data_IF_454226375669
#
_entry.id   IF_454226375669
#
_cell.length_a   1.000
_cell.length_b   1.000
_cell.length_c   1.000
_cell.angle_alpha   90.00
_cell.angle_beta   90.00
_cell.angle_gamma   90.00
#
_symmetry.space_group_name_H-M   'P 1'
#
loop_
_entity.id
_entity.type
_entity.pdbx_description
1 polymer ?
#
# COMPACT_ATOMS: atom_id res chain seq x y z
N UNK A 1 4.79 15.64 -17.44
CA UNK A 1 4.04 14.18 -17.14
C UNK A 1 2.39 15.11 -17.25
N UNK A 2 1.60 14.44 -17.38
CA UNK A 2 0.18 15.05 -17.03
C UNK A 2 -0.24 14.30 -15.83
N UNK A 3 -0.37 15.48 -14.97
CA UNK A 3 -1.19 15.71 -13.86
C UNK A 3 -2.54 15.47 -13.72
N UNK A 4 -3.39 14.79 -12.57
CA UNK A 4 -4.81 14.32 -12.45
C UNK A 4 -5.33 15.53 -12.78
N UNK A 5 -4.85 16.87 -12.92
CA UNK A 5 -6.06 17.61 -13.42
C UNK A 5 -5.98 17.66 -14.43
N UNK A 6 -4.73 17.52 -15.29
CA UNK A 6 -5.10 17.73 -16.54
C UNK A 6 -6.18 15.94 -17.49
N UNK A 7 -5.92 15.14 -16.34
CA UNK A 7 -7.05 13.81 -16.91
C UNK A 7 -8.51 14.06 -16.11
N UNK A 8 -8.56 15.10 -14.93
CA UNK A 8 -9.85 15.65 -15.13
C UNK A 8 -10.58 16.77 -15.94
N UNK A 9 -9.35 17.36 -16.86
CA UNK A 9 -10.45 18.57 -17.36
C UNK A 9 -9.90 17.78 -18.91
N UNK A 10 -10.12 16.70 -19.02
CA UNK A 10 -9.92 15.85 -20.18
C UNK A 10 -8.60 16.61 -21.15
N UNK A 11 -7.91 17.27 -21.33
CA UNK A 11 -7.11 17.36 -21.78
C UNK A 11 -5.41 16.78 -21.68
N UNK A 12 -5.98 15.27 -21.08
CA UNK A 12 -4.52 14.49 -21.68
C UNK A 12 -4.97 13.29 -23.10
N UNK A 13 -4.55 13.27 -23.82
CA UNK A 13 -4.61 12.80 -25.13
C UNK A 13 -5.47 10.81 -24.69
N UNK A 14 -5.65 10.20 -23.31
CA UNK A 14 -5.56 9.43 -22.76
C UNK A 14 -7.01 9.62 -21.79
N UNK A 15 -7.83 10.52 -21.75
CA UNK A 15 -8.54 10.66 -20.84
C UNK A 15 -9.80 10.12 -21.18
N UNK A 16 -10.08 8.81 -20.42
CA UNK A 16 -11.14 8.37 -20.20
C UNK A 16 -12.09 8.48 -18.78
N UNK A 17 -12.12 9.62 -18.57
CA UNK A 17 -12.68 9.71 -17.03
C UNK A 17 -13.98 9.93 -16.54
N UNK A 18 -14.54 9.55 -17.72
CA UNK A 18 -15.93 9.09 -17.75
C UNK A 18 -15.85 7.06 -17.18
N UNK A 19 -15.25 6.97 -17.61
CA UNK A 19 -15.03 5.34 -17.43
C UNK A 19 -14.84 5.16 -16.22
N UNK A 20 -13.46 6.43 -15.89
CA UNK A 20 -12.59 6.06 -14.04
C UNK A 20 -13.49 6.20 -13.10
N UNK A 21 -14.55 7.59 -13.30
CA UNK A 21 -14.82 8.22 -12.14
C UNK A 21 -16.48 7.90 -11.78
N UNK A 22 -17.35 8.01 -11.31
CA UNK A 22 -18.63 7.79 -10.98
C UNK A 22 -19.22 9.42 -10.99
N UNK A 23 -20.71 9.35 -10.77
CA UNK A 23 -20.93 10.66 -11.29
C UNK A 23 -20.74 11.77 -10.89
N UNK A 24 -19.89 11.99 -9.60
CA UNK A 24 -20.08 13.07 -8.54
C UNK A 24 -18.72 13.54 -9.13
N UNK A 25 -17.91 12.96 -9.98
CA UNK A 25 -16.44 13.50 -10.29
C UNK A 25 -15.91 13.52 -11.74
N UNK A 26 -17.13 14.21 -12.87
CA UNK A 26 -16.83 14.22 -14.09
C UNK A 26 -16.12 15.43 -14.39
N UNK A 27 -16.05 16.27 -13.79
CA UNK A 27 -15.91 17.87 -14.38
C UNK A 27 -15.21 18.55 -13.12
N UNK A 28 -14.20 19.33 -13.26
CA UNK A 28 -13.37 20.11 -12.19
C UNK A 28 -14.50 20.89 -11.54
N UNK A 29 -16.07 21.46 -11.66
CA UNK A 29 -16.81 22.08 -10.83
C UNK A 29 -17.39 20.28 -9.62
N UNK A 30 -17.78 19.29 -10.44
CA UNK A 30 -17.90 18.34 -9.77
C UNK A 30 -17.11 17.77 -8.24
N UNK A 31 -15.42 18.22 -9.04
CA UNK A 31 -14.70 17.83 -7.75
C UNK A 31 -14.10 19.25 -6.87
N UNK A 32 -14.67 20.04 -7.37
CA UNK A 32 -14.31 21.25 -6.82
C UNK A 32 -15.40 21.39 -5.86
N UNK A 33 -17.03 21.15 -5.91
CA UNK A 33 -18.46 20.67 -4.69
C UNK A 33 -18.12 19.55 -3.66
N UNK A 34 -17.40 18.12 -4.35
CA UNK A 34 -17.32 17.50 -3.34
C UNK A 34 -16.35 17.83 -2.45
N UNK A 35 -14.67 18.15 -3.04
CA UNK A 35 -14.08 19.09 -1.80
C UNK A 35 -14.13 20.19 -0.83
N UNK A 36 -15.20 20.99 -1.34
CA UNK A 36 -16.31 22.72 -0.07
C UNK A 36 -17.32 21.34 0.73
N UNK A 37 -18.05 20.44 0.43
CA UNK A 37 -18.79 19.67 0.71
C UNK A 37 -18.53 18.84 1.78
N UNK A 38 -16.76 17.84 1.40
CA UNK A 38 -16.35 17.25 2.26
C UNK A 38 -15.53 17.59 2.97
N UNK A 39 -14.61 18.71 3.00
CA UNK A 39 -13.30 19.37 3.79
C UNK A 39 -13.63 20.94 4.01
N UNK A 40 -14.56 21.37 3.68
CA UNK A 40 -14.70 22.86 4.14
C UNK A 40 -13.70 23.72 3.59
N UNK A 41 -13.49 24.92 3.52
CA UNK A 41 -11.87 25.51 2.88
C UNK A 41 -10.92 25.97 3.71
N UNK A 42 -10.79 25.02 4.97
CA UNK A 42 -9.95 25.05 6.03
C UNK A 42 -8.41 24.87 5.18
N UNK A 43 -7.51 25.15 6.03
CA UNK A 43 -6.23 25.25 5.28
C UNK A 43 -5.81 23.77 6.35
N UNK A 44 -6.08 22.89 7.15
CA UNK A 44 -6.02 21.81 7.46
C UNK A 44 -7.21 20.73 7.55
N UNK A 45 -7.82 20.55 6.09
CA UNK A 45 -9.08 20.28 6.12
C UNK A 45 -9.22 18.52 7.09
N UNK A 46 -8.06 17.50 6.32
CA UNK A 46 -7.64 16.12 6.46
C UNK A 46 -7.67 16.28 8.16
N UNK A 47 -6.62 17.11 8.58
CA UNK A 47 -6.01 16.54 10.11
C UNK A 47 -7.36 17.45 11.21
N UNK A 48 -8.44 18.45 10.21
CA UNK A 48 -9.25 18.67 11.38
C UNK A 48 -10.75 17.41 10.99
N UNK A 49 -10.79 16.58 10.18
CA UNK A 49 -11.41 15.47 9.77
C UNK A 49 -11.10 14.51 10.88
N UNK A 50 -9.58 14.36 10.62
CA UNK A 50 -9.34 13.19 11.82
C UNK A 50 -9.21 13.58 13.33
N UNK A 51 -9.45 14.75 13.68
CA UNK A 51 -9.90 15.21 14.94
C UNK A 51 -11.16 15.01 15.27
N UNK A 52 -11.95 15.05 14.62
CA UNK A 52 -13.60 14.93 14.74
C UNK A 52 -14.08 13.43 14.66
N UNK A 53 -14.95 13.14 14.91
CA UNK A 53 -15.74 12.00 14.97
C UNK A 53 -16.16 11.71 13.26
N UNK A 54 -15.21 11.16 12.69
CA UNK A 54 -15.46 10.60 11.54
C UNK A 54 -16.57 9.39 11.26
N UNK A 55 -17.29 9.69 10.34
CA UNK A 55 -18.40 8.86 10.17
C UNK A 55 -18.37 8.29 9.04
N UNK A 56 -19.11 7.69 7.96
CA UNK A 56 -18.98 6.96 7.15
C UNK A 56 -18.29 7.89 5.82
N UNK A 57 -19.37 8.81 5.54
CA UNK A 57 -18.90 10.04 4.61
C UNK A 57 -17.39 10.64 4.90
N UNK A 58 -17.10 10.82 5.93
CA UNK A 58 -15.82 10.95 6.59
C UNK A 58 -14.48 10.12 5.65
N UNK A 59 -15.07 9.09 5.74
CA UNK A 59 -14.07 7.63 5.40
C UNK A 59 -13.75 7.75 4.01
N UNK A 60 -14.79 7.77 3.30
CA UNK A 60 -14.39 8.31 1.87
C UNK A 60 -13.86 8.84 1.42
N UNK A 61 -14.15 10.18 2.35
CA UNK A 61 -13.26 11.48 1.94
C UNK A 61 -12.07 11.43 1.65
N UNK A 62 -11.78 10.49 3.18
CA UNK A 62 -10.22 10.36 3.65
C UNK A 62 -9.36 9.89 2.15
N UNK A 63 -10.26 8.56 1.60
CA UNK A 63 -9.76 8.05 0.91
C UNK A 63 -9.38 8.43 -0.79
N UNK A 64 -10.53 9.39 -0.64
CA UNK A 64 -10.55 10.44 -1.88
C UNK A 64 -9.31 11.06 -1.79
N UNK A 65 -9.26 12.07 -0.53
CA UNK A 65 -7.84 12.62 -0.54
C UNK A 65 -6.77 11.86 -0.73
N UNK A 66 -6.24 10.82 -0.04
CA UNK A 66 -5.55 9.98 -0.50
C UNK A 66 -4.90 9.76 -1.84
N UNK A 67 -6.34 9.35 -2.56
CA UNK A 67 -6.27 9.06 -4.42
C UNK A 67 -6.21 10.12 -4.99
N UNK A 68 -5.96 11.37 -4.55
CA UNK A 68 -5.50 12.92 -5.14
C UNK A 68 -4.05 12.42 -4.81
N UNK A 69 -3.87 12.49 -3.93
CA UNK A 69 -2.31 12.37 -3.21
C UNK A 69 -1.49 11.31 -4.08
N UNK A 70 -2.08 10.05 -4.36
CA UNK A 70 -1.00 8.96 -5.09
C UNK A 70 -2.52 8.55 -6.19
N UNK A 71 -2.86 8.97 -7.14
CA UNK A 71 -3.49 7.83 -8.22
C UNK A 71 -3.06 6.38 -8.08
N UNK A 72 -3.93 5.79 -7.89
CA UNK A 72 -3.95 4.21 -8.09
C UNK A 72 -4.81 3.16 -8.68
N UNK A 73 -4.18 2.17 -9.53
CA UNK A 73 -5.52 1.41 -10.19
C UNK A 73 -5.83 0.45 -9.08
N UNK A 74 -5.03 -0.30 -8.42
CA UNK A 74 -5.77 -0.95 -7.30
C UNK A 74 -5.03 -0.82 -5.87
N UNK A 75 -5.14 0.35 -5.03
CA UNK A 75 -4.36 0.42 -3.68
C UNK A 75 -5.24 0.56 -2.73
N UNK A 76 -4.04 0.36 -1.47
CA UNK A 76 -4.53 0.93 0.06
C UNK A 76 -3.41 1.70 0.29
N UNK A 77 -4.20 2.42 1.24
CA UNK A 77 -3.53 4.10 1.60
C UNK A 77 -3.31 3.67 3.08
N UNK A 78 -2.51 4.11 4.06
CA UNK A 78 -2.38 4.36 5.39
C UNK A 78 -2.09 5.27 6.09
N UNK A 79 -2.89 5.96 6.46
CA UNK A 79 -2.88 7.29 7.00
C UNK A 79 -2.68 7.05 8.52
N UNK A 80 -1.31 8.12 8.74
CA UNK A 80 -0.76 8.03 10.23
C UNK A 80 -1.63 8.54 11.36
N UNK A 81 -2.16 7.93 12.23
CA UNK A 81 -2.97 8.79 13.32
C UNK A 81 -1.89 8.86 14.79
N UNK A 82 -1.84 9.91 14.80
CA UNK A 82 -1.74 10.74 16.29
C UNK A 82 -2.36 9.92 17.21
N UNK A 83 -3.61 10.04 17.40
CA UNK A 83 -4.83 9.89 18.37
C UNK A 83 -5.69 9.14 17.47
N UNK A 84 -5.47 8.23 17.42
CA UNK A 84 -6.88 7.00 17.20
C UNK A 84 -7.78 6.93 17.84
N UNK A 85 -8.37 7.64 18.85
CA UNK A 85 -9.69 7.76 19.68
C UNK A 85 -10.55 7.99 18.85
N UNK A 86 -10.74 9.33 18.17
CA UNK A 86 -12.21 10.11 17.55
C UNK A 86 -12.20 8.80 16.13
N UNK A 87 -11.16 8.68 15.44
CA UNK A 87 -10.95 7.91 14.18
C UNK A 87 -11.97 6.42 14.61
N UNK A 88 -11.34 5.82 15.69
CA UNK A 88 -12.06 4.41 16.26
C UNK A 88 -13.50 4.89 16.37
N UNK A 89 -14.10 6.17 17.17
CA UNK A 89 -15.34 5.66 17.37
C UNK A 89 -16.35 6.11 16.23
N UNK A 90 -15.63 6.67 15.54
CA UNK A 90 -16.04 6.55 13.70
C UNK A 90 -16.24 5.18 13.25
N UNK A 91 -14.91 4.65 13.52
CA UNK A 91 -14.71 3.13 13.15
C UNK A 91 -15.36 1.90 13.47
N UNK A 92 -16.11 2.19 14.43
CA UNK A 92 -16.68 1.42 15.56
C UNK A 92 -18.27 1.57 15.32
N UNK A 93 -18.74 2.25 14.43
CA UNK A 93 -20.14 2.35 13.81
C UNK A 93 -20.26 1.69 12.63
N UNK A 94 -18.97 1.68 11.95
CA UNK A 94 -19.32 0.65 10.30
C UNK A 94 -19.98 -0.73 10.52
N UNK A 95 -20.27 -1.29 9.81
CA UNK A 95 -20.37 -2.43 10.00
C UNK A 95 -19.39 -3.02 9.61
N UNK A 96 -19.38 -4.13 10.32
CA UNK A 96 -18.52 -5.30 10.37
C UNK A 96 -18.13 -5.93 8.77
N UNK A 97 -17.01 -6.25 8.80
CA UNK A 97 -16.61 -7.28 7.38
C UNK A 97 -15.55 -7.91 7.50
N UNK A 98 -15.93 -9.12 6.54
CA UNK A 98 -14.53 -10.09 6.79
C UNK A 98 -13.49 -9.75 5.53
N UNK A 99 -11.84 -9.89 5.78
CA UNK A 99 -11.31 -9.14 5.15
C UNK A 99 -10.35 -10.10 5.08
N UNK A 100 -9.61 -10.50 3.73
CA UNK A 100 -8.56 -11.44 3.26
C UNK A 100 -7.39 -10.76 3.51
N UNK A 101 -7.04 -9.23 4.10
CA UNK A 101 -6.05 -8.38 3.87
C UNK A 101 -6.14 -8.45 5.48
N UNK A 102 -4.92 -7.77 5.96
CA UNK A 102 -4.47 -7.63 7.38
C UNK A 102 -5.72 -7.68 8.33
N UNK A 103 -5.23 -8.36 9.56
CA UNK A 103 -5.98 -8.72 10.56
C UNK A 103 -6.71 -9.73 10.29
N UNK A 104 -7.59 -10.05 9.34
CA UNK A 104 -8.54 -10.63 9.12
C UNK A 104 -10.20 -10.23 8.80
N UNK A 105 -10.05 -9.01 9.12
CA UNK A 105 -11.35 -8.28 9.62
C UNK A 105 -11.24 -6.81 10.03
N UNK A 106 -12.48 -6.06 9.11
CA UNK A 106 -12.41 -4.64 9.15
C UNK A 106 -13.74 -4.46 9.00
N UNK A 107 -14.30 -2.65 8.73
CA UNK A 107 -15.20 -2.10 8.31
C UNK A 107 -15.89 -2.18 7.02
N UNK A 108 -17.00 -1.81 6.94
CA UNK A 108 -17.27 -1.61 5.26
C UNK A 108 -17.94 0.27 5.60
N UNK A 109 -16.90 1.04 4.54
CA UNK A 109 -17.73 2.23 4.50
C UNK A 109 -18.43 2.11 3.34
N UNK A 110 -18.65 1.33 2.71
CA UNK A 110 -18.70 0.88 1.48
C UNK A 110 -20.75 1.82 0.87
N UNK A 111 -21.38 1.56 1.91
CA UNK A 111 -22.29 1.94 1.53
C UNK A 111 -22.34 3.74 0.82
N UNK A 112 -23.28 3.97 -0.36
CA UNK A 112 -23.20 5.33 -1.11
C UNK A 112 -21.62 5.52 -1.96
N UNK A 113 -20.40 4.51 -1.68
CA UNK A 113 -19.58 5.09 -2.25
C UNK A 113 -19.19 5.03 -3.52
N UNK A 114 -19.24 5.78 -4.48
CA UNK A 114 -19.59 6.07 -5.91
C UNK A 114 -18.05 7.04 -6.76
N UNK A 115 -17.19 7.10 -5.92
CA UNK A 115 -15.87 7.40 -6.50
C UNK A 115 -15.19 6.92 -7.69
N UNK A 116 -14.90 5.81 -7.86
CA UNK A 116 -14.24 4.91 -8.64
C UNK A 116 -15.05 3.98 -9.14
N UNK A 117 -15.29 4.06 -10.61
CA UNK A 117 -16.69 2.86 -11.43
C UNK A 117 -15.88 1.29 -11.27
N UNK A 118 -16.81 0.55 -10.86
CA UNK A 118 -16.69 -0.85 -10.66
C UNK A 118 -16.27 -1.11 -9.36
N UNK A 119 -15.68 0.06 -8.54
CA UNK A 119 -15.53 -0.23 -6.88
C UNK A 119 -16.59 0.20 -6.11
N UNK A 120 -17.25 -1.05 -5.42
CA UNK A 120 -18.64 -0.76 -4.43
C UNK A 120 -18.41 -0.83 -2.74
N UNK A 121 -17.10 -1.17 -2.69
CA UNK A 121 -16.88 -0.89 -1.54
C UNK A 121 -15.69 -0.40 -0.69
N UNK A 122 -15.94 0.44 0.69
CA UNK A 122 -14.48 0.67 1.07
C UNK A 122 -14.01 -0.14 2.01
N UNK A 123 -13.49 -0.68 2.41
CA UNK A 123 -12.17 -1.58 3.27
C UNK A 123 -11.35 0.03 4.26
N UNK A 124 -12.25 -0.72 5.34
CA UNK A 124 -11.61 0.48 6.77
C UNK A 124 -10.75 -0.57 7.87
N UNK A 125 -9.75 -0.25 8.12
CA UNK A 125 -9.33 -1.05 9.51
C UNK A 125 -8.42 -0.37 9.92
N UNK A 126 -8.23 -0.66 11.16
CA UNK A 126 -7.28 0.07 12.36
C UNK A 126 -6.22 -0.76 12.40
N UNK A 127 -4.87 -0.37 12.00
CA UNK A 127 -3.65 -1.12 12.14
C UNK A 127 -2.58 -0.68 12.79
N UNK A 128 -2.16 -1.53 13.89
CA UNK A 128 -1.14 -1.09 14.78
C UNK A 128 0.08 -1.49 13.97
N UNK A 129 0.76 -0.17 13.94
CA UNK A 129 2.33 0.01 13.14
C UNK A 129 3.69 -0.30 14.14
N UNK A 130 3.18 -0.79 15.52
CA UNK A 130 4.35 -1.12 16.42
C UNK A 130 3.42 -0.55 17.85
N UNK A 131 4.86 -0.43 18.80
CA UNK A 131 4.56 -0.47 20.33
C UNK A 131 3.63 1.27 20.85
N UNK A 132 3.61 1.84 19.67
CA UNK A 132 2.94 2.92 20.18
C UNK A 132 1.93 3.48 18.45
N UNK A 133 2.21 3.26 17.92
CA UNK A 133 1.57 4.42 16.40
C UNK A 133 0.39 3.10 15.98
N UNK A 134 -0.53 3.75 15.38
CA UNK A 134 -2.25 3.15 14.53
C UNK A 134 -2.06 3.70 13.59
N UNK A 135 -2.35 3.42 12.50
CA UNK A 135 -2.81 4.02 11.12
C UNK A 135 -4.19 3.40 10.87
N UNK A 136 -5.11 4.18 9.71
CA UNK A 136 -6.33 4.21 9.20
C UNK A 136 -5.82 3.52 8.33
N UNK A 137 -6.13 2.29 7.82
CA UNK A 137 -6.08 1.46 6.03
C UNK A 137 -7.23 1.58 6.19
N UNK A 138 -7.08 2.19 4.53
CA UNK A 138 -7.98 2.16 3.60
C UNK A 138 -7.99 1.40 2.03
N UNK A 139 -8.91 0.69 2.18
CA UNK A 139 -8.99 0.00 0.45
C UNK A 139 -10.25 -0.12 0.16
N UNK A 140 -10.16 0.59 -2.04
CA UNK A 140 -11.41 0.10 -2.34
C UNK A 140 -11.42 -1.06 -3.02
N UNK A 141 -12.60 -1.70 -2.48
CA UNK A 141 -12.83 -3.03 -3.26
C UNK A 141 -14.04 -3.74 -4.19
N UNK A 142 -13.77 -4.26 -5.61
CA UNK A 142 -14.97 -4.27 -6.64
C UNK A 142 -16.50 -5.23 -5.54
N UNK A 143 -15.94 -5.49 -4.86
CA UNK A 143 -17.61 -6.72 -4.57
C UNK A 143 -17.53 -6.38 -3.02
N UNK A 144 -18.45 -6.40 -2.54
CA UNK A 144 -18.42 -6.72 -0.80
C UNK A 144 -17.91 -8.25 -0.71
N UNK A 145 -17.29 -8.62 0.28
CA UNK A 145 -16.74 -9.91 0.41
C UNK A 145 -17.81 -11.60 0.73
N UNK A 146 -18.92 -10.95 1.01
CA UNK A 146 -19.75 -11.95 0.67
C UNK A 146 -20.91 -11.81 -0.56
N UNK A 147 -20.39 -11.93 -1.66
CA UNK A 147 -21.18 -11.55 -2.74
C UNK A 147 -20.21 -12.78 -3.65
N UNK A 148 -21.42 -14.00 -5.10
CA UNK A 148 -21.01 -14.34 -5.37
C UNK A 148 -20.04 -14.12 -6.85
N UNK A 149 -19.63 -12.87 -6.94
CA UNK A 149 -18.23 -12.44 -7.28
C UNK A 149 -16.92 -12.13 -6.93
N UNK A 150 -17.28 -12.21 -5.60
CA UNK A 150 -16.10 -12.54 -4.04
C UNK A 150 -15.83 -14.16 -5.01
N UNK A 151 -16.34 -14.81 -4.54
CA UNK A 151 -16.01 -16.43 -4.56
C UNK A 151 -15.79 -16.58 -6.26
N UNK A 152 -16.35 -16.01 -7.30
CA UNK A 152 -15.60 -16.12 -8.47
C UNK A 152 -14.46 -15.84 -9.05
N UNK A 153 -14.08 -14.41 -7.83
CA UNK A 153 -12.85 -13.58 -8.12
C UNK A 153 -11.77 -14.35 -7.54
N UNK A 154 -12.42 -14.72 -6.65
CA UNK A 154 -11.62 -15.60 -5.83
C UNK A 154 -10.62 -17.04 -6.61
N UNK A 155 -12.04 -17.88 -6.73
CA UNK A 155 -11.48 -18.64 -7.86
C UNK A 155 -10.66 -18.88 -9.25
N UNK A 156 -10.96 -17.17 -9.35
CA UNK A 156 -10.26 -16.64 -11.02
C UNK A 156 -8.66 -16.69 -10.26
N UNK A 157 -8.54 -15.69 -8.81
CA UNK A 157 -7.40 -15.78 -8.53
C UNK A 157 -6.35 -16.93 -8.48
N UNK A 158 -7.33 -17.77 -7.79
CA UNK A 158 -6.55 -19.02 -7.32
C UNK A 158 -6.35 -19.91 -9.20
N UNK A 159 -6.86 -19.61 -10.02
CA UNK A 159 -6.39 -19.94 -11.34
C UNK A 159 -5.31 -19.65 -11.95
N UNK A 160 -5.74 -17.97 -12.28
CA UNK A 160 -4.69 -17.46 -13.26
C UNK A 160 -3.51 -16.78 -12.13
N UNK A 161 -3.80 -16.68 -11.25
CA UNK A 161 -2.77 -15.51 -9.76
C UNK A 161 -3.11 -14.65 -10.28
N UNK A 162 -3.98 -13.53 -10.99
CA UNK A 162 -4.35 -12.83 -11.26
C UNK A 162 -5.44 -12.14 -10.64
N UNK A 163 -5.84 -11.26 -9.57
CA UNK A 163 -6.99 -11.50 -9.13
C UNK A 163 -7.80 -10.24 -10.51
N UNK A 164 -9.15 -10.79 -10.14
CA UNK A 164 -10.50 -9.83 -11.85
C UNK A 164 -10.00 -8.30 -11.04
N UNK A 165 -9.62 -7.04 -12.18
CA UNK A 165 -9.47 -5.92 -12.05
C UNK A 165 -10.94 -5.31 -12.11
N UNK A 166 -11.76 -4.62 -10.83
CA UNK A 166 -12.75 -4.55 -10.95
C UNK A 166 -12.94 -2.71 -11.70
N UNK A 167 -12.06 -2.61 -12.68
CA UNK A 167 -12.25 -1.56 -13.81
C UNK A 167 -10.77 -2.01 -14.36
N UNK A 168 -11.68 -2.29 -15.95
CA UNK A 168 -10.68 -2.45 -16.97
C UNK A 168 -9.62 -0.85 -17.60
N UNK A 169 -10.31 0.12 -17.33
CA UNK A 169 -10.17 1.63 -17.68
C UNK A 169 -9.40 2.04 -17.17
N UNK A 170 -9.79 1.75 -15.71
CA UNK A 170 -8.82 1.72 -14.51
C UNK A 170 -7.33 0.84 -14.80
N UNK A 171 -7.62 -0.10 -15.12
CA UNK A 171 -6.37 -0.91 -15.34
C UNK A 171 -5.57 -0.30 -16.46
N UNK A 172 -5.88 0.00 -17.63
CA UNK A 172 -5.46 -0.05 -18.17
C UNK A 172 -4.38 1.51 -17.94
N UNK A 173 -5.10 2.49 -17.95
CA UNK A 173 -3.98 3.66 -17.12
C UNK A 173 -2.75 3.05 -15.95
N UNK A 174 -3.24 2.01 -15.04
CA UNK A 174 -2.19 1.31 -14.46
C UNK A 174 -0.66 1.26 -15.21
N UNK A 175 -1.21 0.47 -16.05
CA UNK A 175 -0.25 -0.18 -17.08
C UNK A 175 0.41 0.77 -18.30
N UNK A 176 -0.09 2.17 -18.52
CA UNK A 176 0.61 3.09 -19.03
C UNK A 176 1.31 3.99 -18.14
N UNK A 177 3.17 3.76 -19.07
CA UNK A 177 4.35 4.29 -18.58
C UNK A 177 4.05 5.98 -18.72
N UNK A 178 2.64 6.86 -19.15
CA UNK A 178 2.86 7.76 -19.35
C UNK A 178 1.48 8.19 -18.47
N UNK A 179 0.69 7.49 -18.05
CA UNK A 179 -0.65 7.65 -17.22
C UNK A 179 -0.09 8.21 -15.87
N UNK A 180 -0.81 9.20 -15.39
CA UNK A 180 -0.63 9.63 -13.93
C UNK A 180 -1.34 8.68 -12.77
N UNK A 181 -2.02 7.21 -13.77
CA UNK A 181 -2.52 6.32 -12.12
C UNK A 181 -1.13 5.36 -12.52
N UNK A 182 -1.53 5.35 -11.31
CA UNK A 182 0.15 3.88 -10.97
C UNK A 182 -0.10 2.30 -11.02
N UNK A 183 0.63 2.23 -11.70
CA UNK A 183 0.40 0.56 -11.43
C UNK A 183 0.51 -0.10 -9.80
N UNK A 184 -0.90 -0.19 -9.05
CA UNK A 184 -0.10 -1.26 -8.11
C UNK A 184 -1.43 -2.46 -8.13
N UNK A 185 -0.55 -3.54 -8.08
CA UNK A 185 -1.08 -4.39 -7.37
C UNK A 185 -1.58 -4.66 -5.48
N UNK A 186 -2.75 -4.18 -5.15
CA UNK A 186 -3.37 -4.33 -4.01
C UNK A 186 -3.47 -5.59 -3.72
N UNK A 187 -2.60 -5.94 -2.60
CA UNK A 187 -2.59 -7.74 -2.15
C UNK A 187 -1.55 -8.39 -3.50
N UNK A 188 -0.04 -8.67 -3.54
CA UNK A 188 0.40 -9.74 -2.93
C UNK A 188 1.78 -9.43 -3.61
N UNK A 189 2.53 -10.14 -2.84
CA UNK A 189 4.20 -10.12 -2.59
C UNK A 189 4.20 -10.86 -4.15
N UNK A 190 4.83 -10.12 -5.45
CA UNK A 190 5.24 -10.64 -6.54
C UNK A 190 5.83 -12.55 -6.62
N UNK A 191 4.65 -12.85 -7.45
CA UNK A 191 5.11 -14.82 -7.65
C UNK A 191 6.95 -15.04 -7.26
N UNK A 192 7.51 -14.18 -7.76
CA UNK A 192 9.16 -14.40 -7.48
C UNK A 192 8.97 -13.84 -5.92
N UNK A 193 8.79 -12.97 -5.11
CA UNK A 193 8.64 -12.62 -3.58
C UNK A 193 8.15 -13.89 -2.96
N UNK A 194 7.14 -13.95 -3.28
CA UNK A 194 6.48 -15.32 -2.48
C UNK A 194 7.44 -16.77 -2.75
N UNK A 195 8.15 -17.07 -3.32
CA UNK A 195 8.99 -17.51 -3.97
C UNK A 195 10.51 -17.68 -2.37
N UNK A 196 10.52 -16.12 -2.22
CA UNK A 196 11.93 -15.89 -1.53
C UNK A 196 11.44 -16.28 0.15
N UNK A 197 10.30 -16.01 0.46
CA UNK A 197 9.74 -16.13 1.88
C UNK A 197 9.42 -17.70 2.03
N UNK A 198 9.17 -18.32 0.66
CA UNK A 198 9.09 -20.08 1.07
C UNK A 198 10.97 -20.43 1.50
N UNK A 199 11.26 -20.21 0.41
CA UNK A 199 12.58 -20.21 0.06
C UNK A 199 13.18 -20.01 2.00
N UNK A 200 13.19 -19.62 2.47
CA UNK A 200 13.60 -18.98 3.98
C UNK A 200 13.13 -19.49 5.01
N UNK A 201 11.82 -20.42 4.76
CA UNK A 201 10.70 -21.16 5.92
C UNK A 201 9.39 -19.86 6.30
N UNK A 202 9.51 -18.81 5.52
CA UNK A 202 8.32 -18.32 6.50
C UNK A 202 7.39 -18.38 5.51
N UNK A 203 5.94 -17.90 5.87
CA UNK A 203 4.75 -18.49 5.42
C UNK A 203 3.90 -17.42 4.70
N UNK A 204 3.95 -17.28 3.42
CA UNK A 204 3.05 -15.78 2.74
C UNK A 204 2.04 -15.49 3.30
N UNK A 205 1.55 -16.62 3.46
CA UNK A 205 -0.51 -16.11 3.53
C UNK A 205 -0.95 -16.10 5.43
N UNK A 206 0.13 -17.08 6.03
CA UNK A 206 -0.16 -17.42 7.74
C UNK A 206 0.15 -16.01 8.68
N UNK A 207 1.14 -15.26 8.31
CA UNK A 207 2.15 -14.39 8.82
C UNK A 207 2.50 -13.32 8.34
N UNK A 208 2.35 -12.00 8.74
CA UNK A 208 2.98 -10.65 8.44
C UNK A 208 4.70 -10.82 8.47
N UNK A 209 4.77 -10.95 7.01
CA UNK A 209 6.45 -10.99 6.69
C UNK A 209 6.87 -9.60 6.57
N UNK A 210 7.44 -8.90 8.05
CA UNK A 210 7.85 -7.54 7.68
C UNK A 210 9.58 -7.72 7.07
N UNK A 211 9.88 -6.79 6.60
CA UNK A 211 11.14 -6.82 6.05
C UNK A 211 12.44 -6.97 7.19
N UNK A 212 12.13 -6.77 8.47
CA UNK A 212 13.08 -7.47 9.20
C UNK A 212 13.15 -8.66 9.54
N UNK A 213 11.64 -9.12 9.69
CA UNK A 213 11.51 -10.65 9.50
C UNK A 213 11.99 -11.42 8.29
N UNK A 214 12.08 -10.73 6.61
CA UNK A 214 12.50 -11.83 5.91
C UNK A 214 13.86 -11.42 6.09
N UNK A 215 14.51 -10.22 6.26
CA UNK A 215 15.54 -10.24 6.27
C UNK A 215 16.36 -11.22 7.38
N UNK A 216 15.64 -10.95 9.08
CA UNK A 216 16.51 -12.07 9.42
C UNK A 216 16.03 -13.62 9.51
N UNK A 217 15.19 -14.24 8.60
CA UNK A 217 15.09 -15.29 8.40
C UNK A 217 16.34 -15.69 6.94
N UNK A 218 16.34 -15.15 5.77
CA UNK A 218 17.88 -14.47 4.93
C UNK A 218 19.08 -14.60 6.00
N UNK A 219 19.19 -14.15 6.58
CA UNK A 219 20.48 -14.25 7.90
C UNK A 219 20.69 -15.49 8.72
N UNK A 220 19.01 -16.47 8.91
CA UNK A 220 19.82 -17.45 9.72
C UNK A 220 19.79 -18.37 8.80
N UNK A 221 18.99 -18.42 7.37
CA UNK A 221 19.35 -19.35 6.26
C UNK A 221 20.70 -19.33 5.67
N UNK A 222 21.07 -18.52 5.78
CA UNK A 222 22.54 -18.17 5.45
C UNK A 222 23.60 -18.52 6.31
N UNK A 223 23.94 -18.37 7.45
CA UNK A 223 24.46 -18.52 8.94
C UNK A 223 24.11 -20.12 9.04
N UNK A 224 23.09 -20.62 8.85
CA UNK A 224 23.45 -22.05 8.69
C UNK A 224 24.01 -23.13 7.78
N UNK A 225 24.82 -21.96 6.72
CA UNK A 225 25.48 -22.42 5.91
C UNK A 225 27.28 -22.25 5.67
N UNK A 226 27.34 -21.70 6.96
CA UNK A 226 29.18 -21.51 7.45
C UNK A 226 29.68 -20.65 6.12
N UNK A 227 28.61 -19.29 5.62
CA UNK A 227 28.65 -18.55 4.85
C UNK A 227 29.85 -17.68 5.45
N UNK A 228 31.22 -18.21 4.99
CA UNK A 228 32.36 -16.57 5.53
C UNK A 228 31.94 -15.13 5.02
N UNK A 229 31.20 -15.02 4.01
CA UNK A 229 30.67 -13.77 3.91
C UNK A 229 30.09 -12.94 5.15
N UNK A 230 28.80 -13.75 6.27
CA UNK A 230 28.60 -12.97 7.00
C UNK A 230 29.65 -13.14 8.36
N UNK A 231 30.27 -13.89 8.76
CA UNK A 231 31.35 -13.92 9.72
C UNK A 231 32.06 -12.62 9.54
N UNK A 232 32.64 -12.65 8.16
CA UNK A 232 32.88 -10.72 8.04
C UNK A 232 32.31 -9.72 7.66
N UNK A 233 31.20 -9.80 7.69
CA UNK A 233 30.33 -8.72 8.16
C UNK A 233 29.82 -8.51 9.72
N UNK A 234 30.11 -9.64 10.13
CA UNK A 234 29.70 -9.56 11.53
C UNK A 234 31.12 -8.71 12.41
N UNK A 235 31.92 -9.29 11.90
CA UNK A 235 33.42 -8.70 12.45
C UNK A 235 33.67 -7.51 12.04
N UNK A 236 33.03 -6.96 11.10
CA UNK A 236 33.11 -5.48 10.39
C UNK A 236 31.92 -4.13 11.25
N UNK A 237 31.61 -4.68 12.21
CA UNK A 237 30.42 -3.94 12.94
C UNK A 237 29.03 -3.85 12.34
N UNK A 238 28.94 -4.99 11.39
CA UNK A 238 27.84 -5.42 11.00
C UNK A 238 27.18 -6.53 12.50
N UNK A 239 25.82 -7.05 12.21
CA UNK A 239 24.49 -7.40 12.91
C UNK A 239 25.30 -9.04 13.22
N UNK A 240 25.36 -9.35 14.38
CA UNK A 240 25.80 -10.75 14.58
C UNK A 240 24.82 -11.84 15.02
N UNK A 241 23.94 -11.32 14.82
CA UNK A 241 22.92 -12.74 14.83
C UNK A 241 21.34 -12.24 13.69
N UNK A 242 20.52 -12.92 13.75
CA UNK A 242 19.28 -12.80 13.09
C UNK A 242 18.20 -12.16 14.45
N UNK A 243 18.17 -12.08 15.30
CA UNK A 243 18.00 -11.12 16.22
C UNK A 243 18.47 -9.77 15.93
N UNK A 244 19.32 -9.17 16.24
CA UNK A 244 19.72 -8.36 15.77
C UNK A 244 19.65 -7.68 14.53
N UNK A 245 19.35 -8.20 13.43
CA UNK A 245 18.74 -8.24 12.50
C UNK A 245 17.20 -7.95 12.46
N UNK A 246 16.50 -8.47 13.34
CA UNK A 246 14.96 -8.02 13.43
C UNK A 246 14.98 -6.71 14.08
N UNK A 247 15.94 -6.39 14.87
CA UNK A 247 16.07 -4.86 15.68
C UNK A 247 16.26 -3.42 14.70
N UNK A 248 17.08 -3.74 13.54
CA UNK A 248 17.66 -3.07 12.52
C UNK A 248 16.14 -1.69 11.61
N UNK A 249 16.61 -0.98 11.46
CA UNK A 249 15.66 -0.09 10.78
C UNK A 249 16.18 0.95 10.39
N UNK A 250 15.47 1.70 9.26
CA UNK A 250 15.80 2.42 8.35
C UNK A 250 16.84 1.84 7.41
N UNK A 251 17.77 3.26 7.10
CA UNK A 251 19.19 2.53 6.32
C UNK A 251 19.98 1.87 6.77
N UNK A 252 19.72 1.03 8.08
CA UNK A 252 21.08 0.44 8.22
C UNK A 252 20.26 -1.05 7.93
N UNK A 253 18.70 -1.22 7.91
CA UNK A 253 18.54 -2.60 7.43
C UNK A 253 18.28 -2.24 5.82
N UNK A 254 18.30 -0.99 5.02
CA UNK A 254 18.33 -1.32 3.55
C UNK A 254 19.70 -1.75 3.40
N UNK A 255 20.84 -1.19 4.45
CA UNK A 255 22.41 -1.82 3.84
C UNK A 255 22.47 -3.55 4.43
N UNK A 256 21.81 -3.88 5.17
CA UNK A 256 21.69 -4.77 5.53
C UNK A 256 21.35 -5.98 4.52
N UNK A 257 19.95 -5.76 4.18
CA UNK A 257 19.76 -6.17 2.91
C UNK A 257 20.43 -6.12 1.71
N UNK A 258 21.38 -5.60 0.99
CA UNK A 258 22.32 -5.38 0.23
C UNK A 258 23.15 -6.29 0.17
N UNK A 259 24.04 -6.46 1.55
CA UNK A 259 24.74 -6.92 2.11
C UNK A 259 24.11 -9.03 1.86
N UNK A 260 23.02 -9.16 2.55
CA UNK A 260 22.28 -10.34 2.07
C UNK A 260 22.13 -10.88 0.65
N UNK A 261 21.43 -10.05 -0.07
CA UNK A 261 20.92 -10.30 -1.24
C UNK A 261 21.91 -10.46 -2.33
N UNK A 262 23.45 -9.37 -2.26
CA UNK A 262 24.13 -9.51 -2.76
C UNK A 262 25.53 -10.30 -2.68
N UNK A 263 26.63 -9.91 -2.62
CA UNK A 263 27.77 -10.97 -2.12
C UNK A 263 27.12 -12.34 -1.13
N UNK A 264 26.30 -12.57 0.19
CA UNK A 264 26.26 -13.52 0.53
C UNK A 264 25.33 -14.57 0.06
N UNK A 265 24.37 -14.13 -0.71
CA UNK A 265 23.63 -14.76 -1.73
C UNK A 265 24.47 -15.21 -3.34
N UNK A 266 25.32 -14.51 -3.35
CA UNK A 266 26.33 -14.96 -4.75
C UNK A 266 27.86 -16.00 -4.16
N UNK A 267 27.49 -15.89 -2.89
CA UNK A 267 28.54 -17.31 -2.25
C UNK A 267 27.84 -18.56 -2.61
N UNK A 268 26.55 -18.49 -2.46
CA UNK A 268 25.84 -19.94 -2.60
C UNK A 268 25.95 -20.72 -4.09
N UNK A 269 25.68 -21.89 -4.40
CA UNK A 269 25.40 -22.37 -5.56
C UNK A 269 24.39 -21.97 -6.61
N UNK A 270 24.62 -22.16 -7.65
CA UNK A 270 23.77 -21.71 -8.76
C UNK A 270 22.35 -22.26 -8.43
N UNK A 271 22.30 -23.07 -8.28
CA UNK A 271 20.82 -24.34 -7.75
C UNK A 271 20.30 -23.69 -6.28
N UNK A 272 21.12 -23.41 -6.02
CA UNK A 272 20.66 -23.26 -3.98
C UNK A 272 18.98 -22.14 -4.33
N UNK A 273 17.76 -22.61 -3.52
CA UNK A 273 16.59 -22.35 -3.59
C UNK A 273 16.30 -20.79 -3.34
N UNK A 274 17.72 -20.42 -2.30
CA UNK A 274 17.56 -18.95 -1.68
C UNK A 274 17.65 -17.73 -2.69
N UNK A 275 19.16 -18.27 -3.83
CA UNK A 275 19.87 -17.64 -4.92
C UNK A 275 19.19 -18.05 -5.82
N UNK A 276 18.24 -18.50 -6.19
CA UNK A 276 16.94 -18.62 -7.29
C UNK A 276 16.37 -17.53 -6.84
N UNK A 277 15.73 -17.64 -5.70
CA UNK A 277 14.53 -17.09 -5.13
C UNK A 277 14.95 -15.39 -5.22
N UNK A 278 16.55 -14.60 -4.51
CA UNK A 278 16.87 -13.43 -4.63
C UNK A 278 16.40 -13.06 -5.99
N UNK A 279 17.71 -13.73 -6.97
CA UNK A 279 17.10 -13.37 -8.40
C UNK A 279 16.16 -13.11 -8.83
N UNK A 280 15.26 -13.91 -8.35
CA UNK A 280 13.74 -13.63 -9.26
C UNK A 280 13.11 -12.35 -8.43
N UNK A 281 13.06 -12.43 -7.08
CA UNK A 281 12.54 -11.25 -6.71
C UNK A 281 13.42 -9.63 -6.18
N UNK A 282 14.69 -9.81 -7.19
CA UNK A 282 15.12 -8.62 -7.44
C UNK A 282 14.77 -7.17 -7.64
N UNK A 283 13.49 -7.14 -8.16
CA UNK A 283 12.41 -5.72 -8.47
C UNK A 283 11.96 -5.41 -7.27
N UNK A 284 11.66 -6.47 -6.58
CA UNK A 284 10.71 -6.49 -5.25
C UNK A 284 12.25 -5.96 -4.50
N UNK A 285 12.46 -6.33 -3.95
CA UNK A 285 14.08 -6.13 -3.13
C UNK A 285 14.92 -4.86 -3.00
N UNK A 286 14.70 -4.50 -4.67
CA UNK A 286 15.31 -2.75 -4.76
C UNK A 286 14.33 -1.76 -4.45
N UNK A 287 12.92 -2.50 -4.64
CA UNK A 287 11.80 -1.44 -4.15
C UNK A 287 11.77 -0.81 -2.63
N UNK A 288 11.68 -2.06 -1.84
CA UNK A 288 12.21 -2.16 -0.34
C UNK A 288 13.09 -1.74 0.17
N UNK A 289 14.21 -1.54 -0.64
CA UNK A 289 15.84 -1.05 -0.22
C UNK A 289 15.24 0.38 -0.44
N UNK A 290 15.03 0.68 -1.27
CA UNK A 290 14.59 2.30 -1.85
C UNK A 290 13.59 3.08 -0.80
N UNK A 291 12.36 2.24 -0.24
CA UNK A 291 11.63 2.74 0.62
C UNK A 291 11.85 2.62 2.08
N UNK A 292 13.44 1.65 2.57
CA UNK A 292 14.03 1.84 3.80
C UNK A 292 15.04 2.91 3.82
N UNK A 293 15.60 3.16 2.80
CA UNK A 293 16.58 4.52 3.07
C UNK A 293 15.55 5.66 3.05
N UNK A 294 14.40 6.04 2.24
CA UNK A 294 13.48 7.10 2.20
C UNK A 294 12.66 7.26 3.34
N UNK A 295 12.16 6.39 4.12
CA UNK A 295 10.96 6.12 5.14
C UNK A 295 12.06 4.99 6.41
N UNK A 296 12.45 5.41 7.13
CA UNK A 296 12.83 4.62 7.95
C UNK A 296 11.76 3.76 9.40
N UNK A 297 11.04 4.52 9.29
CA UNK A 297 9.78 4.16 10.03
C UNK A 297 9.00 2.55 9.26
N UNK A 298 9.10 2.87 8.22
CA UNK A 298 8.51 1.60 7.43
C UNK A 298 8.90 0.57 7.65
N UNK A 299 9.93 0.20 7.94
CA UNK A 299 10.70 -1.36 8.50
C UNK A 299 9.51 -2.34 8.95
N UNK A 300 8.90 -1.66 9.69
CA UNK A 300 7.89 -2.61 10.72
C UNK A 300 6.83 -3.46 9.57
N UNK A 301 6.60 -3.29 8.59
CA UNK A 301 5.50 -3.31 7.60
C UNK A 301 5.81 -4.09 6.59
N UNK A 302 4.39 -4.95 6.22
CA UNK A 302 4.43 -5.54 5.53
C UNK A 302 3.56 -5.30 4.03
N UNK A 303 3.97 -5.12 2.87
CA UNK A 303 3.31 -4.41 1.50
C UNK A 303 3.51 -3.09 1.72
N UNK A 304 4.10 -2.89 0.56
CA UNK A 304 4.43 -1.61 -0.42
C UNK A 304 2.42 -0.82 -0.29
N UNK A 305 1.97 -0.50 0.82
CA UNK A 305 1.03 0.49 0.64
C UNK A 305 1.43 1.67 0.77
N UNK A 306 0.42 2.53 0.21
CA UNK A 306 0.88 4.05 0.35
C UNK A 306 1.19 4.58 2.00
N UNK A 307 1.68 5.69 2.16
CA UNK A 307 1.65 5.73 3.37
C UNK A 307 1.60 7.43 3.02
N UNK A 308 1.10 8.12 4.30
CA UNK A 308 0.64 9.63 4.09
C UNK A 308 0.29 9.66 5.75
N UNK A 309 0.79 11.21 5.84
CA UNK A 309 0.74 11.76 7.00
C UNK A 309 -0.48 12.63 6.43
N UNK A 310 -1.26 12.93 7.58
CA UNK A 310 -3.02 13.74 7.73
C UNK A 310 -2.15 15.52 7.01
N UNK A 311 -0.73 16.14 7.32
CA UNK A 311 -0.30 17.10 6.82
C UNK A 311 0.26 16.46 4.98
N UNK A 312 0.38 15.94 4.95
CA UNK A 312 0.95 15.29 2.64
C UNK A 312 -0.42 15.65 2.24
N UNK A 313 -1.63 15.38 2.96
CA UNK A 313 -2.90 14.91 2.14
C UNK A 313 -3.75 16.80 2.37
N UNK A 314 -3.22 17.30 3.98
CA UNK A 314 -4.01 18.75 3.90
C UNK A 314 -2.67 19.64 2.37
N UNK A 315 -1.90 19.48 2.20
CA UNK A 315 -0.49 19.84 1.63
C UNK A 315 -1.23 19.76 0.24
N UNK A 316 -1.47 18.57 -0.22
CA UNK A 316 -1.68 17.97 -1.24
C UNK A 316 -3.35 18.48 -2.33
N UNK A 317 -4.15 18.16 -0.73
CA UNK A 317 -5.70 18.76 -1.13
C UNK A 317 -5.42 20.22 -1.47
N UNK A 318 -5.04 21.06 -1.18
CA UNK A 318 -4.44 22.91 -0.87
C UNK A 318 -4.11 22.56 -2.68
N UNK A 319 -2.90 22.46 -2.94
CA UNK A 319 -2.56 22.58 -4.39
C UNK A 319 -3.41 21.91 -5.60
N UNK A 320 -3.95 20.73 -5.19
CA UNK A 320 -5.10 20.53 -6.38
C UNK A 320 -6.34 20.79 -6.35
N UNK A 321 -6.50 21.77 -4.99
CA UNK A 321 -7.58 23.06 -5.27
C UNK A 321 -7.17 24.26 -6.12
N UNK A 322 -6.29 24.69 -6.09
CA UNK A 322 -5.59 25.51 -6.72
C UNK A 322 -5.57 25.59 -8.09
N UNK A 323 -4.98 24.02 -8.02
CA UNK A 323 -5.15 23.86 -9.79
C UNK A 323 -5.96 23.72 -10.50
N UNK A 324 -7.14 22.81 -9.85
CA UNK A 324 -8.47 23.10 -10.53
C UNK A 324 -9.47 24.76 -10.96
N UNK A 325 -8.78 25.43 -9.99
CA UNK A 325 -9.50 27.13 -9.91
C UNK A 325 -8.44 27.37 -11.23
N UNK A 326 -7.57 27.16 -11.34
CA UNK A 326 -6.72 28.17 -12.46
C UNK A 326 -6.51 27.49 -14.10
N UNK A 327 -7.84 26.61 -14.09
CA UNK A 327 -8.21 26.83 -15.50
C UNK A 327 -9.63 26.22 -15.95
#
# INVERSE_FOLDING_TARGET
MPTLVDLIKGESQRSDKDKIFGPDFQTPADWSKYLEDQFGDGSEPVSALLRSAVDRDGFQALYVACWIYQPLEKGSFMIELDSPGQVRQGYDTLPDRWSSHLGERGKSAGAGFLFLKGYSELLVQIESLGSASSALFLKCEGHAAISVKHMLSFFTKKITGAGNTASKSLQAQGKDPESVVEPRAAENYSKAYEKLLKAVGLKPKDTMNTVPNVASAMWKYLAARESHTLTAYSTGGGPRDASAVANLRGVKLAECLDKLRGAATNDLGPKDKLRVAVLGAKNDLDTIQANLKTDPAGTQRVFAEVKVTPRQLDERLRDFRAALARG
#
